data_IF_609876240734
#
_entry.id   IF_609876240734
#
_cell.length_a   1.000
_cell.length_b   1.000
_cell.length_c   1.000
_cell.angle_alpha   90.00
_cell.angle_beta   90.00
_cell.angle_gamma   90.00
#
_symmetry.space_group_name_H-M   'P 1'
#
loop_
_entity.id
_entity.type
_entity.pdbx_description
1 polymer ?
#
# COMPACT_ATOMS: atom_id res chain seq x y z
N UNK A 1 18.07 -1.49 -5.29
CA UNK A 1 17.69 -1.42 -4.03
C UNK A 1 15.44 -0.92 -4.46
N UNK A 2 14.83 -1.68 -3.91
CA UNK A 2 13.13 -1.84 -4.49
C UNK A 2 13.16 -0.18 -3.58
N UNK A 3 12.14 0.40 -4.43
CA UNK A 3 11.11 1.15 -3.31
C UNK A 3 10.21 0.61 -2.39
N UNK A 4 10.03 1.36 -0.80
CA UNK A 4 9.50 0.64 0.09
C UNK A 4 7.84 0.24 -0.47
N UNK A 5 7.20 0.92 -1.38
CA UNK A 5 6.39 0.67 -2.23
C UNK A 5 5.80 -0.75 -3.11
N UNK A 6 6.95 -0.94 -3.81
CA UNK A 6 7.48 -1.64 -4.39
C UNK A 6 8.04 -3.30 -3.77
N UNK A 7 8.29 -2.97 -2.98
CA UNK A 7 8.85 -4.41 -2.34
C UNK A 7 7.55 -4.83 -1.44
N UNK A 8 6.64 -3.88 -0.74
CA UNK A 8 5.43 -3.94 -0.04
C UNK A 8 4.14 -4.73 -1.13
N UNK A 9 4.08 -4.16 -2.10
CA UNK A 9 4.08 -5.48 -3.58
C UNK A 9 4.11 -6.22 -3.73
N UNK A 10 5.53 -6.28 -3.72
CA UNK A 10 5.82 -7.76 -4.45
C UNK A 10 5.67 -8.68 -3.36
N UNK A 11 5.66 -8.53 -1.90
CA UNK A 11 5.15 -9.37 -0.60
C UNK A 11 4.14 -9.67 -0.73
N UNK A 12 3.04 -8.62 -0.69
CA UNK A 12 1.54 -8.98 -1.20
C UNK A 12 1.27 -9.95 -2.36
N UNK A 13 1.81 -9.62 -2.99
CA UNK A 13 1.43 -10.01 -4.37
C UNK A 13 2.02 -12.25 -4.18
N UNK A 14 2.92 -12.03 -4.05
CA UNK A 14 3.36 -13.35 -3.18
C UNK A 14 2.71 -13.94 -2.32
N UNK A 15 2.34 -13.75 -1.08
CA UNK A 15 1.33 -14.19 0.06
C UNK A 15 -0.12 -14.52 -0.33
N UNK A 16 -0.91 -13.01 -1.85
CA UNK A 16 -2.23 -12.96 -1.93
C UNK A 16 -3.19 -13.05 -0.81
N UNK A 17 -2.71 -12.41 0.34
CA UNK A 17 -3.43 -11.96 1.36
C UNK A 17 -3.31 -10.41 1.90
N UNK A 18 -4.28 -9.70 2.39
CA UNK A 18 -4.22 -8.42 2.81
C UNK A 18 -2.79 -8.64 4.23
N UNK A 19 -1.61 -7.80 4.28
CA UNK A 19 -1.07 -7.94 5.27
C UNK A 19 -0.82 -6.98 6.81
N UNK A 20 -0.21 -6.87 7.45
CA UNK A 20 -0.12 -5.55 8.32
C UNK A 20 1.04 -5.28 8.16
N UNK A 21 1.01 -4.20 7.81
CA UNK A 21 2.29 -2.78 7.80
C UNK A 21 3.67 -3.75 8.41
N UNK A 22 3.48 -3.86 10.08
CA UNK A 22 4.62 -4.88 10.39
C UNK A 22 5.15 -5.74 10.02
N UNK A 23 4.39 -6.96 9.46
CA UNK A 23 4.63 -8.23 8.77
C UNK A 23 5.33 -8.06 7.10
N UNK A 24 4.56 -6.90 6.46
CA UNK A 24 5.27 -6.36 4.97
C UNK A 24 6.67 -6.11 5.25
N UNK A 25 7.08 -5.13 6.57
CA UNK A 25 8.49 -4.69 6.50
C UNK A 25 9.77 -6.03 7.34
N UNK A 26 8.99 -6.90 8.39
CA UNK A 26 9.22 -7.65 9.00
C UNK A 26 9.82 -8.56 7.41
N UNK A 27 9.33 -9.05 6.49
CA UNK A 27 9.66 -9.88 5.53
C UNK A 27 10.57 -9.16 4.37
N UNK A 28 10.27 -7.92 4.21
CA UNK A 28 11.24 -7.16 3.35
C UNK A 28 12.49 -6.99 4.15
N UNK A 29 12.83 -6.81 4.95
CA UNK A 29 13.96 -7.13 6.06
C UNK A 29 14.58 -8.26 5.83
N UNK A 30 14.07 -9.12 6.09
CA UNK A 30 14.38 -10.42 6.35
C UNK A 30 14.71 -10.89 4.92
N UNK A 31 14.18 -10.14 3.68
CA UNK A 31 14.22 -10.77 2.27
C UNK A 31 15.86 -9.32 1.60
N UNK A 32 15.74 -8.47 2.60
CA UNK A 32 17.07 -7.47 2.10
C UNK A 32 15.95 -6.22 1.24
N UNK A 33 15.15 -6.75 0.91
CA UNK A 33 14.33 -5.31 0.08
C UNK A 33 14.91 -4.48 0.08
N UNK A 34 14.62 -3.47 1.24
CA UNK A 34 14.78 -2.60 1.48
C UNK A 34 15.35 -2.18 2.78
N UNK A 35 16.27 -1.42 3.53
CA UNK A 35 16.15 -0.81 4.49
C UNK A 35 15.89 0.51 5.10
N UNK A 36 15.32 0.34 6.56
CA UNK A 36 14.61 2.12 7.26
C UNK A 36 15.82 1.75 8.28
N UNK A 37 15.78 3.46 8.14
CA UNK A 37 17.62 4.01 9.26
C UNK A 37 16.54 4.53 10.32
N UNK A 38 15.15 4.67 10.47
CA UNK A 38 14.37 5.22 11.42
C UNK A 38 13.88 3.79 12.96
N UNK A 39 13.45 4.71 13.71
CA UNK A 39 12.79 4.17 14.97
C UNK A 39 11.32 3.45 14.59
N UNK A 40 10.61 4.20 13.44
CA UNK A 40 9.12 3.77 13.32
C UNK A 40 9.06 3.20 11.82
N UNK A 41 9.41 2.11 11.31
CA UNK A 41 9.98 1.42 10.09
C UNK A 41 8.04 1.05 9.47
N UNK A 42 7.09 1.35 10.64
CA UNK A 42 5.74 1.08 10.07
C UNK A 42 4.92 2.62 9.85
N UNK A 43 5.06 3.44 10.22
CA UNK A 43 4.92 5.19 10.13
C UNK A 43 5.58 5.27 8.64
N UNK A 44 6.94 5.19 8.64
CA UNK A 44 7.76 5.27 7.00
C UNK A 44 6.97 4.57 5.83
N UNK A 45 6.61 2.96 5.88
CA UNK A 45 6.05 2.59 5.07
C UNK A 45 5.17 2.71 4.70
N UNK A 46 3.97 3.15 5.63
CA UNK A 46 2.37 3.55 5.57
C UNK A 46 2.40 5.01 4.93
N UNK A 47 3.43 5.98 5.11
CA UNK A 47 3.73 7.65 4.19
C UNK A 47 4.36 7.40 3.09
N UNK A 48 5.04 6.35 2.60
CA UNK A 48 5.48 5.95 1.26
C UNK A 48 4.30 5.53 0.51
N UNK A 49 3.71 4.55 0.99
CA UNK A 49 2.15 4.34 0.52
C UNK A 49 1.18 5.33 -0.03
N UNK A 50 0.98 6.42 1.10
CA UNK A 50 0.33 7.37 0.82
C UNK A 50 1.02 8.29 -0.07
N UNK A 51 2.05 8.53 -0.20
CA UNK A 51 2.44 9.50 -1.03
C UNK A 51 2.52 8.85 -2.21
N UNK A 52 2.53 7.33 -2.68
CA UNK A 52 2.05 7.12 -3.84
C UNK A 52 0.91 7.33 -4.45
N UNK A 53 0.05 6.54 -3.73
CA UNK A 53 -1.27 6.59 -3.98
C UNK A 53 -1.71 8.45 -4.29
N UNK A 54 -1.18 9.35 -3.72
CA UNK A 54 -1.31 10.62 -3.71
C UNK A 54 -0.88 11.37 -5.15
N UNK A 55 0.28 10.72 -5.82
CA UNK A 55 1.27 10.93 -7.07
C UNK A 55 0.47 10.21 -8.35
N UNK A 56 -0.53 9.16 -7.62
CA UNK A 56 -1.09 8.02 -8.94
C UNK A 56 -2.64 8.56 -9.14
N UNK A 57 -3.46 9.66 -7.80
CA UNK A 57 -4.27 9.91 -7.86
C UNK A 57 -4.45 11.20 -8.75
N UNK A 58 -2.96 11.99 -8.48
CA UNK A 58 -2.76 13.39 -9.11
C UNK A 58 -2.48 13.19 -10.61
N UNK A 59 -2.18 11.85 -11.54
CA UNK A 59 -2.07 11.65 -12.85
C UNK A 59 -3.08 10.85 -13.23
N UNK A 60 -3.82 11.21 -12.50
CA UNK A 60 -5.24 9.84 -12.70
C UNK A 60 -5.41 8.59 -12.71
N UNK A 61 -4.24 7.98 -12.50
CA UNK A 61 -3.89 6.59 -12.05
C UNK A 61 -4.23 5.69 -11.19
N UNK A 62 -5.00 4.35 -11.78
CA UNK A 62 -5.57 3.40 -10.51
C UNK A 62 -4.67 2.83 -9.30
N UNK A 63 -4.71 3.33 -8.19
CA UNK A 63 -4.06 3.10 -7.06
C UNK A 63 -3.79 1.46 -7.35
N UNK A 64 -2.52 1.11 -6.50
CA UNK A 64 -2.18 -0.22 -6.31
C UNK A 64 -2.21 -0.78 -5.04
N UNK A 65 -2.76 0.20 -3.93
CA UNK A 65 -2.83 -0.30 -2.91
C UNK A 65 -4.09 -0.10 -2.12
N UNK A 66 -4.71 -0.90 -1.22
CA UNK A 66 -6.22 -0.77 -0.89
C UNK A 66 -5.69 -1.05 0.82
N UNK A 67 -6.49 0.02 1.62
CA UNK A 67 -6.57 -0.38 2.74
C UNK A 67 -7.82 -0.82 3.28
N UNK A 68 -7.52 -1.68 3.63
CA UNK A 68 -8.54 -2.75 4.51
C UNK A 68 -8.81 -3.58 5.80
N UNK A 69 -7.89 -2.77 6.57
CA UNK A 69 -7.98 -2.67 8.14
C UNK A 69 -6.83 -1.67 8.68
N UNK A 70 -6.73 -1.88 10.19
CA UNK A 70 -6.17 -0.90 11.05
C UNK A 70 -4.51 -1.48 10.53
N UNK A 71 -4.05 -0.57 10.05
CA UNK A 71 -2.90 -1.02 9.18
C UNK A 71 -2.32 -2.06 8.43
N UNK A 72 -3.03 -2.43 7.72
CA UNK A 72 -3.42 -3.72 7.41
C UNK A 72 -3.68 -2.97 5.82
N UNK A 73 -2.90 -3.95 4.46
CA UNK A 73 -2.53 -3.34 3.32
C UNK A 73 -3.31 -4.26 2.69
N UNK A 74 -3.78 -4.10 1.35
CA UNK A 74 -4.11 -5.40 0.52
C UNK A 74 -3.85 -4.58 -1.27
N UNK A 75 -3.81 -5.35 -1.93
CA UNK A 75 -3.54 -5.12 -3.49
C UNK A 75 -5.25 -5.14 -4.30
N UNK A 76 -5.39 -4.05 -5.08
CA UNK A 76 -6.26 -3.61 -5.40
C UNK A 76 -6.36 -4.84 -6.84
N UNK A 77 -5.74 -5.08 -7.25
CA UNK A 77 -5.67 -6.69 -8.32
C UNK A 77 -6.63 -7.61 -7.54
N UNK A 78 -6.74 -7.69 -6.28
CA UNK A 78 -7.59 -9.17 -5.99
C UNK A 78 -8.68 -8.79 -6.21
N UNK A 79 -9.40 -7.74 -6.39
CA UNK A 79 -10.69 -7.12 -6.22
C UNK A 79 -11.69 -7.36 -4.73
N UNK A 80 -10.33 -6.84 -4.22
CA UNK A 80 -10.29 -6.05 -2.47
C UNK A 80 -11.38 -4.99 -2.70
N UNK A 81 -12.47 -4.62 -2.11
CA UNK A 81 -13.13 -3.59 -1.87
C UNK A 81 -12.39 -2.65 -1.16
N UNK A 82 -11.81 -1.78 -1.21
CA UNK A 82 -11.30 -0.51 -0.37
C UNK A 82 -12.48 -0.93 0.92
N UNK A 83 -11.95 -0.35 2.12
CA UNK A 83 -13.15 0.06 3.30
C UNK A 83 -13.27 1.60 2.40
N UNK A 84 -14.13 1.50 1.58
CA UNK A 84 -14.67 2.71 1.36
C UNK A 84 -15.09 3.75 2.30
N UNK A 85 -14.28 4.58 2.04
CA UNK A 85 -14.34 5.91 2.50
C UNK A 85 -15.58 6.61 2.23
N UNK A 86 -16.85 7.19 2.90
CA UNK A 86 -17.84 7.34 2.29
C UNK A 86 -17.51 9.07 1.63
N UNK A 87 -16.73 8.53 0.54
CA UNK A 87 -16.91 9.54 -0.81
C UNK A 87 -17.91 9.26 -1.54
N UNK A 88 -18.97 9.96 -1.15
CA UNK A 88 -19.58 10.65 -2.11
C UNK A 88 -19.81 11.11 -3.59
N UNK A 89 -19.84 10.22 -4.36
CA UNK A 89 -20.66 10.32 -6.11
C UNK A 89 -19.81 11.52 -6.48
N UNK A 90 -18.72 11.58 -7.46
CA UNK A 90 -18.61 12.38 -9.10
C UNK A 90 -19.37 11.40 -9.81
N UNK A 91 -20.68 11.65 -9.89
CA UNK A 91 -21.15 11.53 -11.20
C UNK A 91 -20.88 12.67 -12.39
N UNK A 92 -19.81 12.40 -13.43
CA UNK A 92 -19.66 13.45 -14.57
C UNK A 92 -21.01 13.02 -15.70
N UNK A 93 -21.92 13.06 -15.68
CA UNK A 93 -22.96 13.47 -17.06
C UNK A 93 -22.09 14.73 -17.05
N UNK A 94 -21.51 15.07 -18.63
CA UNK A 94 -21.81 16.24 -18.95
C UNK A 94 -21.06 16.00 -20.62
#
# INVERSE_FOLDING_TARGET
MYAKTEAAYLILKDYKKPLHVREIIRIALANGMFETKGKTPELSLSASIYSENKLRTQKGESLRFCRIGKETWGLIEWGLEPIKPKVSKWVRRG
#
